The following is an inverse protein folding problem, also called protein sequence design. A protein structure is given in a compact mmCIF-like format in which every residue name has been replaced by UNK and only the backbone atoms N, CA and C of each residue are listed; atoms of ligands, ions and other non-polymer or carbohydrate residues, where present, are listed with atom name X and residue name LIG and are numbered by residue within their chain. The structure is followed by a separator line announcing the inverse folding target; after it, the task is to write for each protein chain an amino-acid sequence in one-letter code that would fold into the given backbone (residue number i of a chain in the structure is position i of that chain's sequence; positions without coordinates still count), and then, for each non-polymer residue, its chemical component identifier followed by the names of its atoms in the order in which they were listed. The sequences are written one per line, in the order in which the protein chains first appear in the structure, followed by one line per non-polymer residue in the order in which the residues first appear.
data_IF_648587366406
#
_entry.id   IF_648587366406
#
_cell.length_a   1.000
_cell.length_b   1.000
_cell.length_c   1.000
_cell.angle_alpha   90.00
_cell.angle_beta   90.00
_cell.angle_gamma   90.00
#
_symmetry.space_group_name_H-M   'P 1'
#
loop_
_entity.id
_entity.type
_entity.pdbx_description
1 polymer ?
#
# COMPACT_ATOMS: atom_id res chain seq x y z
N UNK A 1 16.28 -33.65 -1.80
CA UNK A 1 16.94 -32.10 -1.34
C UNK A 1 18.24 -32.01 -2.29
N UNK A 2 18.00 -30.26 -2.92
CA UNK A 2 18.84 -29.57 -3.52
C UNK A 2 19.42 -28.55 -2.80
N UNK A 3 20.83 -28.97 -2.54
CA UNK A 3 21.35 -28.27 -1.63
C UNK A 3 22.33 -26.80 -2.64
N UNK A 4 21.78 -25.45 -2.61
CA UNK A 4 22.25 -25.01 -3.76
C UNK A 4 23.17 -23.36 -2.94
N UNK A 5 23.92 -23.30 -3.44
CA UNK A 5 25.22 -22.62 -2.77
C UNK A 5 24.47 -20.72 -2.92
N UNK A 6 25.19 -20.25 -1.39
CA UNK A 6 24.73 -18.83 -1.53
C UNK A 6 24.58 -17.62 -3.02
N UNK A 7 25.82 -18.24 -3.73
CA UNK A 7 25.67 -17.23 -5.21
C UNK A 7 23.99 -17.70 -5.87
N UNK A 8 24.23 -18.81 -6.09
CA UNK A 8 22.88 -19.40 -7.18
C UNK A 8 22.07 -19.16 -6.15
N UNK A 9 21.97 -18.89 -5.27
CA UNK A 9 20.70 -18.80 -4.23
C UNK A 9 19.87 -17.41 -4.84
N UNK A 10 20.40 -16.66 -4.93
CA UNK A 10 20.11 -15.23 -5.39
C UNK A 10 19.36 -14.99 -6.93
N UNK A 11 20.39 -15.97 -7.39
CA UNK A 11 19.79 -16.29 -8.94
C UNK A 11 18.27 -16.87 -8.99
N UNK A 12 18.27 -18.05 -8.39
CA UNK A 12 16.83 -18.49 -7.67
C UNK A 12 15.98 -17.66 -7.48
N UNK A 13 15.95 -16.64 -6.32
CA UNK A 13 15.44 -15.78 -5.86
C UNK A 13 15.15 -14.95 -6.55
N UNK A 14 15.35 -14.75 -7.93
CA UNK A 14 15.38 -13.24 -8.99
C UNK A 14 15.77 -11.71 -8.20
N UNK A 15 17.23 -12.45 -8.27
CA UNK A 15 17.84 -11.05 -7.20
C UNK A 15 17.35 -10.74 -5.69
N UNK A 16 16.75 -11.45 -4.99
CA UNK A 16 16.43 -11.11 -3.25
C UNK A 16 17.68 -11.52 -2.64
N UNK A 17 18.52 -11.29 -1.57
CA UNK A 17 19.07 -11.55 -1.16
C UNK A 17 18.31 -12.77 0.45
N UNK A 18 19.27 -13.88 0.33
CA UNK A 18 19.21 -14.91 0.88
C UNK A 18 18.65 -14.52 2.46
N UNK A 19 19.37 -13.30 3.10
CA UNK A 19 18.59 -12.34 4.73
C UNK A 19 17.26 -11.54 4.25
N UNK A 20 17.52 -11.22 3.05
CA UNK A 20 15.92 -10.49 3.05
C UNK A 20 14.43 -11.66 2.93
N UNK A 21 14.99 -12.72 2.22
CA UNK A 21 14.49 -13.16 2.31
C UNK A 21 14.09 -14.41 3.39
N UNK A 22 14.55 -14.73 4.09
CA UNK A 22 15.18 -15.09 5.84
C UNK A 22 13.84 -14.00 6.68
N UNK A 23 14.16 -13.35 6.45
CA UNK A 23 14.18 -11.46 7.53
C UNK A 23 12.09 -11.38 6.71
N UNK A 24 12.23 -11.91 5.67
CA UNK A 24 10.96 -11.91 5.28
C UNK A 24 9.84 -12.75 5.96
N UNK A 25 10.69 -14.29 5.51
CA UNK A 25 10.05 -15.61 5.91
C UNK A 25 9.66 -15.13 7.37
N UNK A 26 10.73 -14.62 8.69
CA UNK A 26 10.53 -14.45 9.90
C UNK A 26 9.73 -13.68 9.92
N UNK A 27 9.29 -12.44 9.29
CA UNK A 27 8.00 -11.52 9.39
C UNK A 27 7.15 -12.38 9.53
N UNK A 28 7.15 -12.87 8.48
CA UNK A 28 5.46 -13.75 8.22
C UNK A 28 5.34 -14.46 9.19
N UNK A 29 6.07 -15.36 9.78
CA UNK A 29 5.84 -16.51 10.79
C UNK A 29 5.78 -15.55 12.46
N UNK A 30 6.41 -14.39 12.25
CA UNK A 30 5.28 -13.55 13.33
C UNK A 30 4.37 -12.98 12.96
N UNK A 31 3.56 -12.54 11.81
CA UNK A 31 2.68 -11.98 11.75
C UNK A 31 1.45 -13.64 11.50
N UNK A 32 2.11 -14.56 11.41
CA UNK A 32 0.90 -15.91 11.62
C UNK A 32 0.49 -16.00 12.87
N UNK A 33 1.80 -15.62 14.04
CA UNK A 33 0.92 -15.69 15.62
C UNK A 33 0.27 -14.63 15.87
N UNK A 34 0.35 -13.73 15.42
CA UNK A 34 -0.66 -12.21 15.72
C UNK A 34 -2.14 -12.49 14.62
N UNK A 35 -2.17 -13.32 13.79
CA UNK A 35 -3.09 -13.67 13.21
C UNK A 35 -4.00 -15.18 13.66
N UNK A 36 -3.56 -15.83 14.23
CA UNK A 36 -4.11 -16.74 15.36
C UNK A 36 -5.33 -16.22 16.32
N UNK A 37 -4.71 -15.17 17.08
CA UNK A 37 -5.59 -14.29 17.47
C UNK A 37 -6.91 -14.04 17.09
N UNK A 38 -6.82 -13.41 15.99
CA UNK A 38 -8.40 -13.62 14.97
C UNK A 38 -8.75 -14.78 14.75
N UNK A 39 -9.65 -15.41 16.10
CA UNK A 39 -10.78 -16.72 15.97
C UNK A 39 -11.51 -16.31 14.35
N UNK A 40 -11.88 -17.45 13.72
CA UNK A 40 -12.43 -17.40 12.76
C UNK A 40 -12.25 -17.92 11.17
N UNK A 41 -11.19 -18.69 11.00
CA UNK A 41 -11.29 -19.11 9.95
C UNK A 41 -11.10 -20.67 9.90
N UNK A 42 -11.70 -21.29 9.05
CA UNK A 42 -11.30 -23.01 9.14
C UNK A 42 -10.74 -23.49 8.00
N UNK A 43 -9.94 -24.68 9.39
CA UNK A 43 -8.88 -24.87 8.90
C UNK A 43 -9.48 -26.04 7.78
N UNK A 44 -8.83 -25.30 6.34
CA UNK A 44 -8.70 -26.07 4.95
C UNK A 44 -7.25 -25.70 4.53
N UNK A 45 -6.47 -26.74 4.09
CA UNK A 45 -4.98 -26.72 3.26
C UNK A 45 -5.23 -25.95 2.32
N UNK A 46 -5.34 -24.39 2.25
CA UNK A 46 -5.37 -23.99 1.12
C UNK A 46 -4.22 -23.44 0.82
N UNK A 47 -3.77 -23.58 -0.17
CA UNK A 47 -2.42 -23.44 -1.16
C UNK A 47 -2.73 -21.31 -0.66
N UNK A 48 -1.55 -21.23 -0.30
CA UNK A 48 -1.20 -19.79 0.24
C UNK A 48 -0.46 -19.16 -1.41
N UNK A 49 -2.23 -18.37 -1.66
CA UNK A 49 -1.58 -17.78 -2.76
C UNK A 49 -0.57 -16.33 -2.87
N UNK A 50 0.10 -15.92 -3.37
CA UNK A 50 0.55 -14.84 -3.13
C UNK A 50 0.08 -13.38 -4.90
N UNK A 51 0.06 -12.59 -4.17
CA UNK A 51 -0.18 -11.37 -5.31
C UNK A 51 0.88 -10.53 -5.17
N UNK A 52 0.67 -9.87 -6.98
CA UNK A 52 1.98 -8.62 -7.09
C UNK A 52 1.33 -7.10 -5.72
N UNK A 53 2.28 -6.92 -5.56
CA UNK A 53 2.36 -5.68 -4.55
C UNK A 53 2.31 -4.56 -5.27
N UNK A 54 2.44 -4.47 -6.58
CA UNK A 54 2.52 -2.90 -8.14
C UNK A 54 0.71 -3.49 -8.22
N UNK A 55 0.47 -4.78 -8.36
CA UNK A 55 -1.25 -5.15 -9.46
C UNK A 55 -2.22 -4.52 -8.06
N UNK A 56 -1.87 -4.45 -7.16
CA UNK A 56 -2.96 -4.21 -5.69
C UNK A 56 -2.95 -2.57 -5.51
N UNK A 57 -1.34 -2.46 -5.77
CA UNK A 57 -1.12 -0.74 -5.48
C UNK A 57 -2.16 0.47 -6.67
N UNK A 58 -1.73 -0.47 -7.80
CA UNK A 58 -2.49 -0.01 -9.39
C UNK A 58 -3.69 0.30 -9.01
N UNK A 59 -4.50 -0.88 -8.51
CA UNK A 59 -5.69 -1.10 -8.86
C UNK A 59 -6.37 -0.21 -7.31
N UNK A 60 -5.94 -0.14 -6.33
CA UNK A 60 -6.12 0.86 -5.21
C UNK A 60 -6.08 2.52 -5.86
N UNK A 61 -5.13 2.60 -6.43
CA UNK A 61 -4.89 3.80 -6.73
C UNK A 61 -6.37 4.54 -7.99
N UNK A 62 -6.29 3.57 -8.58
CA UNK A 62 -7.86 3.58 -9.39
C UNK A 62 -9.14 3.59 -8.53
N UNK A 63 -9.02 3.01 -7.36
CA UNK A 63 -10.46 2.95 -6.82
C UNK A 63 -10.35 4.04 -5.85
N UNK A 64 -9.23 5.00 -5.60
CA UNK A 64 -9.10 6.04 -4.83
C UNK A 64 -9.24 7.09 -5.61
N UNK A 65 -9.25 7.23 -6.68
CA UNK A 65 -9.43 8.08 -7.51
C UNK A 65 -11.36 8.68 -7.77
N UNK A 66 -12.00 7.63 -7.14
CA UNK A 66 -13.53 7.25 -7.72
C UNK A 66 -14.18 7.29 -6.39
N UNK A 67 -13.93 6.44 -5.30
CA UNK A 67 -14.45 6.67 -4.02
C UNK A 67 -12.96 7.05 -2.94
N UNK A 68 -13.74 7.87 -1.71
CA UNK A 68 -12.39 7.86 -0.73
C UNK A 68 -12.19 6.54 0.06
N UNK A 69 -11.50 6.67 0.97
CA UNK A 69 -11.10 5.60 1.06
C UNK A 69 -11.80 5.19 2.92
N UNK A 70 -12.09 4.12 2.72
CA UNK A 70 -12.46 3.94 4.12
C UNK A 70 -12.14 2.38 4.62
N UNK A 71 -11.33 2.46 6.00
CA UNK A 71 -10.68 1.39 6.39
C UNK A 71 -11.95 0.39 6.86
N UNK A 72 -11.62 -1.08 7.21
CA UNK A 72 -11.97 -1.81 8.12
C UNK A 72 -12.99 -1.69 9.05
N UNK A 73 -12.51 -0.54 10.08
CA UNK A 73 -13.22 -0.21 10.92
C UNK A 73 -14.09 1.01 10.85
N UNK A 74 -13.93 1.81 10.16
CA UNK A 74 -14.90 2.97 9.76
C UNK A 74 -16.72 2.22 8.72
N UNK A 75 -15.91 1.29 8.05
CA UNK A 75 -16.97 0.43 7.32
C UNK A 75 -17.83 -0.30 8.39
N UNK A 76 -17.51 -0.87 9.62
CA UNK A 76 -17.57 -1.39 10.64
C UNK A 76 -19.19 -0.82 11.32
N UNK A 77 -18.50 0.76 11.82
CA UNK A 77 -19.52 1.51 12.30
C UNK A 77 -20.43 2.15 11.53
N UNK A 78 -20.49 1.62 10.25
CA UNK A 78 -21.38 2.01 8.94
C UNK A 78 -21.73 1.11 8.23
N UNK A 79 -22.80 0.82 8.05
CA UNK A 79 -22.76 -0.58 7.22
C UNK A 79 -23.37 -0.24 5.71
N UNK A 80 -23.69 1.23 5.63
CA UNK A 80 -23.96 1.72 4.14
C UNK A 80 -22.18 2.05 3.79
N UNK A 81 -21.48 1.84 3.89
CA UNK A 81 -19.62 1.91 3.47
C UNK A 81 -19.37 0.40 3.13
N UNK A 82 -18.62 0.38 2.10
CA UNK A 82 -17.80 -0.67 1.93
C UNK A 82 -16.07 -0.33 2.29
N UNK A 83 -15.14 -1.42 3.27
CA UNK A 83 -13.92 -1.62 3.13
C UNK A 83 -13.12 -0.92 1.68
N UNK A 84 -12.12 0.16 1.75
CA UNK A 84 -12.01 0.30 0.19
C UNK A 84 -11.12 -1.03 -0.29
N UNK A 85 -10.40 -2.37 0.62
CA UNK A 85 -9.79 -3.19 0.42
C UNK A 85 -11.09 -4.03 0.06
N UNK A 86 -11.91 -4.13 -0.06
CA UNK A 86 -13.17 -5.02 -0.18
C UNK A 86 -13.60 -4.85 -1.72
N UNK A 87 -13.41 -2.98 -2.11
CA UNK A 87 -13.67 -2.56 -3.45
C UNK A 87 -12.80 -2.64 -4.37
N UNK A 88 -11.58 -2.96 -3.74
CA UNK A 88 -9.92 -3.01 -4.53
C UNK A 88 -10.27 -4.71 -4.85
N UNK A 89 -10.61 -5.73 -3.83
CA UNK A 89 -10.63 -7.05 -4.18
C UNK A 89 -11.48 -7.49 -5.29
N UNK A 90 -13.19 -6.98 -5.08
CA UNK A 90 -13.87 -7.28 -6.41
C UNK A 90 -13.30 -6.48 -7.48
N UNK A 91 -12.69 -5.81 -7.63
CA UNK A 91 -12.07 -5.06 -9.00
C UNK A 91 -10.77 -5.62 -9.65
N UNK A 92 -9.97 -6.52 -8.86
CA UNK A 92 -9.18 -7.10 -9.29
C UNK A 92 -9.31 -8.94 -9.51
N UNK A 93 -10.66 -9.06 -8.51
CA UNK A 93 -10.66 -10.73 -8.83
C UNK A 93 -12.46 -11.11 -9.11
N UNK A 94 -12.49 -11.82 -9.90
CA UNK A 94 -13.94 -12.37 -10.21
C UNK A 94 -14.67 -13.00 -8.90
N UNK A 95 -14.92 -12.29 -8.09
CA UNK A 95 -15.87 -13.23 -7.13
C UNK A 95 -17.09 -13.69 -7.73
N UNK A 96 -17.06 -14.88 -7.37
CA UNK A 96 -17.85 -15.58 -7.71
C UNK A 96 -18.38 -15.90 -9.64
N UNK A 97 -19.80 -16.44 -9.72
CA UNK A 97 -19.97 -16.49 -11.16
C UNK A 97 -20.44 -15.63 -12.18
N UNK A 98 -20.38 -14.19 -11.49
CA UNK A 98 -20.91 -13.13 -12.06
C UNK A 98 -19.76 -12.53 -12.52
N UNK A 99 -19.88 -12.84 -14.20
CA UNK A 99 -18.77 -12.26 -15.20
C UNK A 99 -18.84 -10.69 -15.48
N UNK A 100 -20.77 -10.92 -15.75
CA UNK A 100 -21.07 -9.53 -15.76
C UNK A 100 -20.63 -8.11 -15.48
N UNK A 101 -21.33 -8.15 -13.88
CA UNK A 101 -20.94 -7.50 -12.91
C UNK A 101 -19.41 -7.16 -12.63
N UNK A 102 -18.41 -8.21 -12.83
CA UNK A 102 -16.95 -8.04 -12.72
C UNK A 102 -16.53 -6.96 -13.64
N UNK A 103 -16.76 -7.38 -15.21
CA UNK A 103 -16.88 -6.25 -16.09
C UNK A 103 -17.78 -4.79 -16.01
N UNK A 104 -18.42 -4.57 -15.35
CA UNK A 104 -19.11 -3.34 -15.21
C UNK A 104 -18.07 -2.67 -14.04
N UNK A 105 -17.96 -3.25 -12.98
CA UNK A 105 -16.59 -2.44 -12.09
C UNK A 105 -15.55 -2.45 -12.91
N UNK A 106 -15.17 -3.32 -13.69
CA UNK A 106 -13.22 -2.87 -14.72
C UNK A 106 -13.76 -1.58 -15.52
N UNK A 107 -15.09 -1.41 -15.94
CA UNK A 107 -15.41 -0.41 -17.11
C UNK A 107 -15.52 0.36 -16.02
N UNK A 108 -16.19 0.33 -15.01
CA UNK A 108 -16.42 2.11 -14.14
C UNK A 108 -15.30 2.64 -13.52
N UNK A 109 -14.33 1.60 -13.66
CA UNK A 109 -13.08 2.23 -12.55
C UNK A 109 -12.13 1.54 -13.39
N UNK A 110 -11.76 2.36 -14.49
CA UNK A 110 -10.66 2.18 -15.29
C UNK A 110 -9.29 2.10 -14.60
N UNK A 111 -8.44 0.90 -15.35
CA UNK A 111 -6.98 1.24 -14.84
C UNK A 111 -5.83 2.30 -15.98
N UNK A 112 -5.24 2.69 -15.69
CA UNK A 112 -4.49 3.98 -16.35
C UNK A 112 -3.46 3.95 -16.07
N UNK A 113 -2.13 3.87 -17.20
CA UNK A 113 -0.99 4.48 -16.84
C UNK A 113 -0.48 4.99 -15.65
N UNK A 114 -1.04 5.89 -15.04
CA UNK A 114 -0.84 7.35 -13.96
C UNK A 114 -1.07 6.41 -12.65
N UNK A 115 -2.10 5.58 -12.59
CA UNK A 115 -2.05 4.38 -11.57
C UNK A 115 -1.06 3.57 -11.29
N UNK A 116 -0.61 3.02 -12.23
CA UNK A 116 0.70 2.15 -12.68
C UNK A 116 1.95 3.19 -11.88
N UNK A 117 2.07 4.23 -12.27
CA UNK A 117 2.77 5.55 -11.91
C UNK A 117 3.06 5.81 -10.51
N UNK A 118 2.00 6.04 -9.96
CA UNK A 118 1.35 5.82 -8.45
C UNK A 118 1.93 4.76 -7.54
N UNK A 119 1.64 3.42 -8.48
CA UNK A 119 1.75 2.41 -7.54
C UNK A 119 3.55 2.02 -7.23
N UNK A 120 4.30 2.54 -8.45
CA UNK A 120 5.62 2.68 -8.40
C UNK A 120 6.44 3.38 -7.22
N UNK A 121 5.86 4.81 -7.49
CA UNK A 121 6.12 5.86 -6.69
C UNK A 121 5.80 5.17 -5.00
N UNK A 122 4.57 5.10 -4.85
CA UNK A 122 4.04 4.63 -3.74
C UNK A 122 4.93 3.32 -2.82
N UNK A 123 5.36 2.39 -4.07
CA UNK A 123 6.40 1.37 -3.34
C UNK A 123 7.82 1.95 -3.30
N UNK A 124 8.55 2.94 -3.88
CA UNK A 124 9.61 3.49 -3.69
C UNK A 124 9.77 4.26 -2.28
N UNK A 125 8.50 4.63 -2.12
CA UNK A 125 8.41 5.31 -0.85
C UNK A 125 8.25 4.75 0.70
N UNK A 126 7.54 3.44 0.30
CA UNK A 126 7.39 2.67 1.25
C UNK A 126 9.01 2.03 1.54
N UNK A 127 9.89 1.55 1.02
CA UNK A 127 11.22 1.56 0.87
C UNK A 127 12.10 2.05 1.56
N UNK A 128 11.92 3.64 1.27
CA UNK A 128 12.55 4.74 2.23
C UNK A 128 12.27 4.93 3.25
N UNK A 129 11.43 4.24 4.24
CA UNK A 129 10.69 4.77 5.27
C UNK A 129 11.50 4.06 6.35
N UNK A 130 11.55 5.08 7.14
CA UNK A 130 12.43 4.57 8.18
C UNK A 130 11.79 4.48 9.41
N UNK A 131 11.10 2.89 9.66
CA UNK A 131 9.95 2.54 10.63
C UNK A 131 10.33 2.61 11.66
N UNK A 132 9.29 3.49 12.43
CA UNK A 132 8.92 3.67 14.04
C UNK A 132 8.29 3.11 14.55
N UNK A 133 7.28 2.41 14.01
CA UNK A 133 5.89 1.43 14.14
C UNK A 133 5.52 0.00 13.62
N UNK A 134 4.76 -0.65 13.88
CA UNK A 134 4.70 -2.09 13.66
C UNK A 134 4.11 -1.72 12.01
N UNK A 135 3.19 -0.71 11.73
CA UNK A 135 2.58 -0.38 10.56
C UNK A 135 4.05 -0.01 9.98
N UNK A 136 4.70 0.92 9.80
CA UNK A 136 5.77 1.25 9.09
C UNK A 136 6.84 0.20 8.64
N UNK A 137 6.87 -0.88 9.53
CA UNK A 137 7.93 -1.92 9.26
C UNK A 137 7.28 -2.79 8.60
N UNK A 138 5.67 -3.34 8.34
CA UNK A 138 5.10 -3.90 8.06
C UNK A 138 5.12 -3.67 6.26
N UNK A 139 4.79 -1.96 5.98
CA UNK A 139 4.96 -1.53 4.70
C UNK A 139 6.25 -1.40 4.24
N UNK A 140 7.66 -1.47 4.92
CA UNK A 140 8.57 -1.61 4.45
C UNK A 140 8.73 -2.65 4.00
N UNK A 141 8.91 -3.77 4.85
CA UNK A 141 8.75 -5.56 4.49
C UNK A 141 7.93 -6.12 2.89
N UNK A 142 6.52 -5.11 2.68
CA UNK A 142 5.75 -5.55 1.81
C UNK A 142 6.80 -4.79 0.66
N UNK A 143 6.59 -3.67 0.54
CA UNK A 143 7.33 -3.14 -0.56
C UNK A 143 8.88 -3.37 -1.10
N UNK A 144 10.05 -3.86 -0.39
CA UNK A 144 11.11 -4.42 -0.74
C UNK A 144 10.39 -5.95 -1.11
N UNK A 145 9.20 -6.45 -0.76
CA UNK A 145 9.54 -8.29 -1.02
C UNK A 145 8.57 -7.72 -2.41
N UNK A 146 8.16 -6.94 -2.69
CA UNK A 146 6.92 -6.91 -3.97
C UNK A 146 5.57 -8.17 -4.20
N UNK A 147 5.50 -8.80 -3.65
CA UNK A 147 4.65 -9.70 -3.06
C UNK A 147 4.07 -9.75 -1.94
N UNK A 148 2.49 -10.25 -2.03
CA UNK A 148 1.49 -9.91 -0.65
C UNK A 148 0.84 -11.45 -0.37
N UNK A 149 0.88 -11.93 0.84
CA UNK A 149 -0.02 -13.19 1.03
C UNK A 149 -1.14 -12.59 0.85
N UNK A 150 -2.13 -13.45 0.75
CA UNK A 150 -3.61 -13.09 0.94
C UNK A 150 -4.12 -12.34 1.71
N UNK A 151 -3.57 -12.99 3.44
CA UNK A 151 -4.01 -11.95 4.57
C UNK A 151 -3.02 -10.43 4.87
N UNK A 152 -2.29 -10.41 4.02
CA UNK A 152 -1.42 -8.95 3.77
C UNK A 152 -2.41 -7.86 2.73
N UNK A 153 -3.63 -8.35 2.49
CA UNK A 153 -4.35 -7.64 1.25
C UNK A 153 -4.24 -6.28 1.65
N UNK A 154 -5.13 -6.29 2.82
CA UNK A 154 -5.70 -4.98 3.67
C UNK A 154 -4.81 -4.41 4.20
N UNK A 155 -3.58 -4.72 4.35
CA UNK A 155 -2.20 -3.82 4.87
C UNK A 155 -1.89 -3.19 3.19
N UNK A 156 -1.73 -4.05 2.36
CA UNK A 156 -1.02 -3.73 0.89
C UNK A 156 -1.63 -1.98 0.28
N UNK A 157 -3.43 -2.31 0.29
CA UNK A 157 -3.73 -1.25 -0.06
C UNK A 157 -3.96 -0.23 1.18
N UNK A 158 -3.74 -0.11 1.97
CA UNK A 158 -3.21 0.93 2.96
C UNK A 158 -2.31 1.60 2.74
N UNK A 159 -1.24 0.93 2.12
CA UNK A 159 0.03 1.79 1.60
C UNK A 159 -0.45 2.85 0.41
N UNK A 160 -1.34 2.91 0.20
CA UNK A 160 -1.28 3.95 -1.48
C UNK A 160 -1.93 4.92 0.05
N UNK A 161 -3.02 4.58 0.76
CA UNK A 161 -3.85 6.01 0.97
C UNK A 161 -2.91 6.78 2.31
N UNK A 162 -1.59 5.81 2.64
CA UNK A 162 -0.87 6.63 3.55
C UNK A 162 0.20 7.56 2.76
N UNK A 163 0.65 6.74 1.26
CA UNK A 163 1.48 7.63 0.56
C UNK A 163 0.56 8.68 0.45
N UNK A 164 -0.18 8.77 -0.32
CA UNK A 164 -1.32 10.08 -0.74
C UNK A 164 -1.48 11.02 0.56
N UNK A 165 -1.55 10.42 1.83
CA UNK A 165 -1.71 11.40 2.88
C UNK A 165 -0.31 12.13 3.05
N UNK A 166 0.81 11.35 2.91
CA UNK A 166 2.00 12.01 2.93
C UNK A 166 2.30 12.76 2.23
N UNK A 167 2.01 12.78 0.57
CA UNK A 167 1.85 14.18 -0.34
C UNK A 167 1.36 14.88 0.01
N UNK A 168 0.12 14.88 0.45
CA UNK A 168 -1.00 15.98 1.38
C UNK A 168 -0.08 16.90 2.59
N UNK A 169 0.68 16.14 3.08
CA UNK A 169 1.19 16.80 4.10
C UNK A 169 2.41 17.59 3.32
N UNK A 170 3.53 17.41 2.53
CA UNK A 170 4.56 18.10 1.99
C UNK A 170 3.80 18.96 1.39
N UNK A 171 2.92 18.87 1.04
CA UNK A 171 2.28 20.22 -0.25
C UNK A 171 1.56 21.11 0.90
N UNK A 172 1.10 20.94 1.91
CA UNK A 172 0.72 21.88 2.81
C UNK A 172 2.09 22.44 3.82
N UNK A 173 2.65 21.83 4.10
CA UNK A 173 3.93 22.72 4.67
C UNK A 173 5.07 23.44 3.92
N UNK A 174 4.68 22.81 2.47
CA UNK A 174 5.68 23.78 0.91
C UNK A 174 4.53 24.92 1.07
N UNK A 175 2.98 24.72 1.37
CA UNK A 175 2.08 26.07 1.08
C UNK A 175 2.60 26.83 1.87
N UNK A 176 2.82 26.39 3.29
CA UNK A 176 3.11 27.36 4.58
C UNK A 176 4.45 27.68 4.47
N UNK A 177 5.52 27.51 4.01
CA UNK A 177 6.69 27.93 3.88
C UNK A 177 6.65 29.10 2.86
N UNK A 178 5.62 28.81 1.40
CA UNK A 178 5.99 29.98 0.80
C UNK A 178 4.91 31.35 1.31
N UNK A 179 3.81 31.10 2.18
CA UNK A 179 3.07 31.87 2.71
C UNK A 179 3.94 32.66 4.20
N UNK A 180 4.80 32.19 4.90
CA UNK A 180 6.00 32.13 5.36
C UNK A 180 7.19 33.45 4.77
N UNK A 181 7.51 33.10 3.68
CA UNK A 181 8.35 33.93 3.07
C UNK A 181 7.66 35.09 2.21
N UNK A 182 6.68 34.59 1.79
CA UNK A 182 5.43 35.79 1.28
C UNK A 182 5.44 37.11 2.36
N UNK A 183 5.04 36.45 3.60
CA UNK A 183 4.66 37.68 4.62
C UNK A 183 6.20 38.51 4.78
N UNK A 184 7.29 37.38 5.31
CA UNK A 184 8.86 38.43 5.35
C UNK A 184 9.00 39.41 4.36
N UNK A 185 8.61 38.90 3.43
CA UNK A 185 9.07 39.83 1.86
C UNK A 185 8.21 41.16 1.81
N UNK A 186 7.21 41.20 2.52
CA UNK A 186 6.34 42.46 2.79
C UNK A 186 6.43 43.21 3.88
N UNK A 187 7.12 42.43 4.92
CA UNK A 187 7.25 42.94 6.24
C UNK A 187 8.66 44.58 5.70
N UNK A 188 9.68 43.72 4.98
CA UNK A 188 10.81 43.84 4.57
C UNK A 188 11.22 44.99 3.49
N UNK A 189 9.74 45.06 2.95
CA UNK A 189 9.55 46.19 1.86
C UNK A 189 8.89 47.54 2.12
N UNK A 190 8.11 47.27 3.48
CA UNK A 190 7.16 48.35 4.62
C UNK A 190 8.55 49.36 5.18
N UNK A 191 9.36 47.99 5.81
CA UNK A 191 10.24 48.77 6.89
C UNK A 191 11.34 49.74 5.87
N UNK A 192 11.74 49.34 4.66
CA UNK A 192 12.40 50.03 3.95
C UNK A 192 11.51 51.80 3.01
N UNK A 193 10.47 51.87 3.48
CA UNK A 193 9.55 52.78 2.77
C UNK A 193 9.45 53.63 4.39
N UNK A 194 10.02 53.85 5.21
CA UNK A 194 9.93 54.21 6.35
C UNK A 194 11.30 54.90 6.81
N UNK A 195 12.17 54.55 6.25
CA UNK A 195 13.40 54.55 6.44
C UNK A 195 14.02 55.97 5.47
#
# INVERSE_FOLDING_TARGET
WIQVGSTCLKDFLGGATPEGVAAYCSYWLSLSHVASDFEGFSEGARSQSYLNLHDILSNTAAVLDIYPWVSKAAARDDETKSPTASVVESRMFRLGRDYDLWKSIQAEIPLTPRHEEEAEAATEWGKSLTASSDYEYNVVALCNAGIVPDKGFGLAVSILASYRRHLDKLQTEERRRRESAGHFGEAKKRYRKVS
#
